data_IF_988190955234
#
_entry.id   IF_988190955234
#
_cell.length_a   1.000
_cell.length_b   1.000
_cell.length_c   1.000
_cell.angle_alpha   90.00
_cell.angle_beta   90.00
_cell.angle_gamma   90.00
#
_symmetry.space_group_name_H-M   'P 1'
#
loop_
_entity.id
_entity.type
_entity.pdbx_description
1 polymer ?
#
# COMPACT_ATOMS: atom_id res chain seq x y z
N UNK A 1 -6.65 4.28 10.74
CA UNK A 1 -5.50 4.17 9.85
C UNK A 1 -4.28 4.52 10.83
N UNK A 2 -4.07 5.41 11.37
CA UNK A 2 -2.97 5.87 12.90
C UNK A 2 -2.83 4.88 13.39
N UNK A 3 -3.91 4.18 14.52
CA UNK A 3 -3.44 3.41 15.30
C UNK A 3 -3.12 2.05 14.52
N UNK A 4 -3.76 1.57 13.17
CA UNK A 4 -3.15 0.67 12.79
C UNK A 4 -1.33 0.61 12.39
N UNK A 5 -0.76 1.84 12.08
CA UNK A 5 0.38 2.34 11.41
C UNK A 5 1.60 2.10 12.71
N UNK A 6 0.76 2.86 13.98
CA UNK A 6 1.19 2.50 15.13
C UNK A 6 1.86 1.09 16.13
N UNK A 7 0.45 0.16 15.87
CA UNK A 7 0.78 -1.11 15.89
C UNK A 7 2.14 -1.61 15.24
N UNK A 8 2.13 -1.48 13.67
CA UNK A 8 3.62 -1.55 12.67
C UNK A 8 4.68 -1.66 13.91
N UNK A 9 4.62 0.36 13.82
CA UNK A 9 6.36 0.68 14.43
C UNK A 9 5.94 -0.18 15.87
N UNK A 10 4.82 -0.42 16.60
CA UNK A 10 5.47 -0.64 18.08
C UNK A 10 5.67 -2.52 17.93
N UNK A 11 5.24 -3.29 16.90
CA UNK A 11 5.46 -4.21 16.72
C UNK A 11 7.42 -4.45 16.79
N UNK A 12 7.76 -3.41 15.18
CA UNK A 12 9.07 -3.72 15.14
C UNK A 12 10.10 -2.93 16.30
N UNK A 13 9.69 -2.24 17.21
CA UNK A 13 10.13 -1.48 17.91
C UNK A 13 10.66 -2.46 19.45
N UNK A 14 9.19 -3.40 19.80
CA UNK A 14 9.47 -4.63 20.12
C UNK A 14 9.93 -5.96 20.41
N UNK A 15 10.11 -5.98 18.89
CA UNK A 15 10.63 -7.79 18.26
C UNK A 15 11.13 -7.61 17.16
N UNK A 16 11.65 -6.44 16.93
CA UNK A 16 12.73 -6.42 15.91
C UNK A 16 11.80 -6.29 14.13
N UNK A 17 12.94 -6.62 13.30
CA UNK A 17 12.03 -6.36 12.18
C UNK A 17 11.08 -7.44 11.49
N UNK A 18 11.59 -8.82 11.75
CA UNK A 18 10.24 -9.55 11.04
C UNK A 18 8.83 -9.40 12.05
N UNK A 19 9.18 -8.97 13.10
CA UNK A 19 7.70 -8.80 13.44
C UNK A 19 6.83 -7.75 13.05
N UNK A 20 8.11 -6.46 12.85
CA UNK A 20 7.20 -5.22 12.39
C UNK A 20 6.91 -5.45 10.51
N UNK A 21 7.60 -6.01 10.12
CA UNK A 21 7.42 -6.44 8.17
C UNK A 21 6.10 -7.76 8.65
N UNK A 22 6.27 -8.61 9.87
CA UNK A 22 4.53 -9.42 9.58
C UNK A 22 3.63 -8.39 9.77
N UNK A 23 3.47 -7.46 10.98
CA UNK A 23 2.33 -6.35 10.94
C UNK A 23 1.79 -5.66 9.95
N UNK A 24 3.32 -5.00 9.21
CA UNK A 24 2.66 -4.21 7.84
C UNK A 24 2.00 -5.45 7.13
N UNK A 25 2.58 -6.40 6.69
CA UNK A 25 1.54 -7.44 5.44
C UNK A 25 0.07 -7.51 6.02
N UNK A 26 0.01 -7.98 7.11
CA UNK A 26 -1.00 -7.83 7.86
C UNK A 26 -1.91 -6.49 7.82
N UNK A 27 -1.74 -5.45 8.29
CA UNK A 27 -2.02 -4.48 7.91
C UNK A 27 -2.28 -3.90 6.53
N UNK A 28 -1.76 -4.06 5.44
CA UNK A 28 -1.30 -3.73 4.13
C UNK A 28 -2.76 -4.60 3.38
N UNK A 29 -2.71 -6.26 3.76
CA UNK A 29 -3.47 -7.28 3.13
C UNK A 29 -4.70 -6.93 3.96
N UNK A 30 -4.79 -6.24 5.01
CA UNK A 30 -6.43 -6.19 4.94
C UNK A 30 -7.30 -5.14 4.59
N UNK A 31 -8.70 -5.76 3.99
CA UNK A 31 -9.45 -5.60 3.23
C UNK A 31 -10.76 -4.36 4.28
N UNK A 32 -10.73 -3.54 3.75
CA UNK A 32 -11.85 -1.89 4.29
C UNK A 32 -11.50 -1.92 5.11
N UNK A 33 -12.08 -1.07 6.29
CA UNK A 33 -11.45 -0.55 7.39
C UNK A 33 -11.06 -0.93 8.74
N UNK A 34 -10.00 -0.30 9.14
CA UNK A 34 -9.77 -1.02 10.54
C UNK A 34 -10.52 -0.87 11.92
N UNK A 35 -11.38 -1.79 11.71
CA UNK A 35 -12.59 -1.71 12.96
C UNK A 35 -12.23 -2.57 14.54
N UNK A 36 -12.72 -3.13 15.03
CA UNK A 36 -12.36 -3.49 16.27
C UNK A 36 -12.23 -4.78 15.47
N UNK A 37 -12.54 -5.21 15.13
CA UNK A 37 -12.43 -6.94 14.25
C UNK A 37 -10.40 -6.89 13.54
N UNK A 38 -10.56 -6.11 12.96
CA UNK A 38 -8.64 -5.70 12.90
C UNK A 38 -8.03 -5.77 13.85
N UNK A 39 -8.83 -4.93 14.55
CA UNK A 39 -7.71 -4.88 16.26
C UNK A 39 -7.95 -5.96 17.39
N UNK A 40 -9.21 -6.98 16.85
CA UNK A 40 -9.11 -8.11 17.72
C UNK A 40 -8.07 -9.20 17.31
N UNK A 41 -7.06 -8.66 16.16
CA UNK A 41 -6.42 -10.33 15.26
C UNK A 41 -5.51 -10.35 16.58
N UNK A 42 -4.64 -11.51 16.38
CA UNK A 42 -3.74 -11.96 17.05
C UNK A 42 -2.19 -10.93 16.62
N UNK A 43 -1.62 -11.10 17.22
CA UNK A 43 0.22 -10.66 16.35
C UNK A 43 0.30 -11.54 15.27
N UNK A 44 0.34 -11.13 14.21
CA UNK A 44 0.93 -11.92 13.33
C UNK A 44 2.54 -12.69 13.35
N UNK A 45 3.04 -13.83 12.80
CA UNK A 45 3.63 -14.88 13.25
C UNK A 45 4.58 -14.32 12.01
N UNK A 46 5.97 -13.88 12.28
CA UNK A 46 6.96 -13.89 11.07
C UNK A 46 7.28 -15.00 10.13
N UNK A 47 7.41 -16.01 10.93
CA UNK A 47 7.72 -17.65 10.23
C UNK A 47 6.69 -17.72 9.02
N UNK A 48 4.97 -17.44 9.47
CA UNK A 48 4.37 -17.45 8.65
C UNK A 48 4.49 -16.74 6.90
N UNK A 49 5.20 -15.65 7.24
CA UNK A 49 5.50 -15.04 5.99
C UNK A 49 7.03 -15.36 5.44
N UNK A 50 7.65 -16.69 5.80
CA UNK A 50 9.12 -16.62 5.37
C UNK A 50 10.36 -15.73 6.64
N UNK A 51 9.98 -14.97 7.15
CA UNK A 51 10.77 -14.06 7.93
C UNK A 51 11.20 -14.57 9.20
N UNK A 52 12.59 -13.74 9.81
CA UNK A 52 12.74 -14.26 10.70
C UNK A 52 12.57 -13.62 12.31
N UNK A 53 12.10 -14.82 13.34
CA UNK A 53 11.50 -14.62 14.12
C UNK A 53 12.17 -13.93 15.08
N UNK A 54 14.11 -13.45 15.14
CA UNK A 54 14.69 -13.28 16.23
C UNK A 54 14.74 -11.29 15.93
N UNK A 55 15.15 -11.05 17.33
CA UNK A 55 15.20 -9.46 16.43
C UNK A 55 16.87 -8.96 16.85
N UNK A 56 17.08 -8.80 15.64
CA UNK A 56 18.92 -7.83 15.66
C UNK A 56 19.23 -7.05 16.46
N UNK A 57 18.18 -6.07 17.21
CA UNK A 57 18.31 -5.07 17.78
C UNK A 57 18.61 -3.62 17.12
N UNK A 58 18.43 -3.19 15.55
CA UNK A 58 18.19 -2.41 14.46
C UNK A 58 16.65 -1.83 15.06
N UNK A 59 16.81 -1.00 14.67
CA UNK A 59 15.92 0.09 14.64
C UNK A 59 15.88 1.47 13.62
N UNK A 60 16.32 1.32 12.34
CA UNK A 60 16.67 2.19 11.38
C UNK A 60 16.08 2.09 9.92
N UNK A 61 15.31 1.17 9.81
CA UNK A 61 14.26 0.70 8.83
C UNK A 61 13.31 1.69 8.88
N UNK A 62 13.25 2.50 7.47
CA UNK A 62 12.43 3.48 6.64
C UNK A 62 10.92 3.05 7.16
N UNK A 63 10.38 1.93 7.09
CA UNK A 63 8.97 1.73 6.55
C UNK A 63 8.40 1.36 7.81
N UNK A 64 9.29 0.59 8.61
CA UNK A 64 9.00 -0.17 9.90
C UNK A 64 9.04 1.14 10.91
N UNK A 65 9.79 2.24 11.04
CA UNK A 65 9.96 3.15 12.21
C UNK A 65 9.41 4.58 11.46
N UNK A 66 9.31 5.76 12.55
CA UNK A 66 8.46 6.64 12.27
C UNK A 66 9.06 7.66 11.69
N UNK A 67 10.19 7.26 10.30
CA UNK A 67 11.27 8.11 9.68
C UNK A 67 10.63 8.48 8.49
N UNK A 68 9.60 7.24 8.03
CA UNK A 68 8.26 7.92 6.65
C UNK A 68 7.36 8.28 7.25
N UNK A 69 7.08 8.40 8.27
CA UNK A 69 5.64 8.94 8.80
C UNK A 69 5.50 10.37 7.76
N UNK A 70 6.56 11.25 7.77
CA UNK A 70 6.30 12.76 7.29
C UNK A 70 5.56 12.15 5.77
N UNK A 71 5.85 10.90 5.14
CA UNK A 71 5.21 10.93 3.66
C UNK A 71 4.22 10.38 3.62
N UNK A 72 3.45 8.99 4.66
CA UNK A 72 1.87 9.02 4.63
C UNK A 72 1.47 10.49 5.47
N UNK A 73 2.15 11.18 6.02
CA UNK A 73 0.73 12.06 6.90
C UNK A 73 1.00 13.31 5.55
N UNK A 74 1.55 13.59 4.50
CA UNK A 74 1.68 14.62 3.78
C UNK A 74 0.21 14.25 3.07
N UNK A 75 -0.30 15.75 2.86
CA UNK A 75 -1.50 16.00 1.99
C UNK A 75 -1.23 16.71 1.34
N UNK A 76 -1.94 15.76 -0.21
CA UNK A 76 -1.42 16.82 -1.23
C UNK A 76 -1.98 18.05 -1.68
N UNK A 77 -1.45 19.20 -2.08
CA UNK A 77 -2.27 20.52 -2.64
C UNK A 77 -3.01 19.82 -3.82
N UNK A 78 -4.44 19.93 -3.87
CA UNK A 78 -5.26 19.79 -5.08
C UNK A 78 -5.55 20.91 -6.29
N UNK A 79 -5.32 22.03 -5.70
CA UNK A 79 -5.18 22.94 -6.41
C UNK A 79 -4.48 22.98 -7.01
N UNK A 80 -3.56 22.84 -6.55
CA UNK A 80 -1.74 23.02 -7.44
C UNK A 80 -1.50 22.21 -8.62
N UNK A 81 -1.96 20.69 -8.02
CA UNK A 81 -2.04 19.94 -9.21
C UNK A 81 -2.87 19.84 -10.01
N UNK A 82 -3.85 20.34 -9.59
CA UNK A 82 -5.30 20.41 -10.83
C UNK A 82 -5.11 21.61 -11.50
N UNK A 83 -3.94 22.80 -11.38
CA UNK A 83 -4.24 24.03 -12.07
C UNK A 83 -2.36 23.60 -12.94
N UNK A 84 -1.93 22.23 -12.64
CA UNK A 84 -0.47 21.74 -13.36
C UNK A 84 -0.91 21.42 -15.16
N UNK A 85 -0.61 21.63 -15.65
CA UNK A 85 -0.23 21.09 -17.38
C UNK A 85 -0.24 20.00 -17.68
N UNK A 86 0.58 18.92 -16.19
CA UNK A 86 0.23 17.64 -16.58
C UNK A 86 -0.78 17.31 -16.34
N UNK A 87 -1.46 15.83 -16.77
CA UNK A 87 -2.38 15.23 -17.11
C UNK A 87 -1.83 13.92 -15.89
N UNK A 88 -2.79 14.57 -14.67
CA UNK A 88 -2.79 13.16 -13.16
C UNK A 88 -3.61 12.57 -14.08
N UNK A 89 -3.43 11.12 -13.47
CA UNK A 89 -3.94 9.61 -13.54
C UNK A 89 -3.75 8.77 -12.31
N UNK A 90 -5.35 8.58 -11.55
CA UNK A 90 -4.54 8.09 -10.43
C UNK A 90 -4.99 6.41 -10.82
N UNK A 91 -4.39 5.19 -10.91
CA UNK A 91 -4.57 4.04 -11.17
C UNK A 91 -5.03 2.88 -9.36
N UNK A 92 -5.94 2.26 -10.07
CA UNK A 92 -6.45 1.06 -8.85
C UNK A 92 -5.98 -0.36 -10.01
N UNK A 93 -5.28 -1.69 -9.08
CA UNK A 93 -5.77 -2.43 -9.35
C UNK A 93 -7.21 -2.93 -8.80
N UNK A 94 -7.57 -3.80 -9.84
CA UNK A 94 -9.08 -4.33 -10.03
C UNK A 94 -8.99 -5.31 -8.44
N UNK A 95 -7.89 -5.76 -8.34
CA UNK A 95 -7.76 -6.79 -7.19
C UNK A 95 -7.60 -6.67 -5.51
N UNK A 96 -6.64 -5.46 -6.02
CA UNK A 96 -6.29 -4.56 -5.19
C UNK A 96 -6.65 -3.36 -4.19
N UNK A 97 -8.05 -3.31 -5.22
CA UNK A 97 -9.27 -2.34 -4.50
C UNK A 97 -9.55 -2.18 -2.97
N UNK A 98 -10.14 -3.32 -2.89
CA UNK A 98 -10.32 -2.99 -1.01
C UNK A 98 -9.44 -2.64 0.07
N UNK A 99 -8.09 -3.20 -0.21
CA UNK A 99 -7.02 -3.31 0.67
C UNK A 99 -6.65 -1.57 0.80
N UNK A 100 -5.87 -1.36 2.17
CA UNK A 100 -5.61 0.00 2.23
C UNK A 100 -5.11 0.81 1.27
N UNK A 101 -4.61 0.47 0.07
CA UNK A 101 -3.86 1.78 -0.65
C UNK A 101 -4.73 1.56 -2.38
N UNK A 102 -5.52 0.75 -2.23
CA UNK A 102 -6.47 0.86 -2.96
C UNK A 102 -7.44 2.26 -2.59
N UNK A 103 -8.24 1.81 -1.30
CA UNK A 103 -9.09 2.71 -0.55
C UNK A 103 -8.17 3.98 -0.69
N UNK A 104 -6.72 4.31 -0.15
CA UNK A 104 -6.35 5.53 -0.25
C UNK A 104 -6.17 6.62 -1.80
N UNK A 105 -6.42 5.33 -2.88
CA UNK A 105 -6.21 5.52 -4.40
C UNK A 105 -7.60 6.08 -4.95
N UNK A 106 -8.24 5.47 -4.24
CA UNK A 106 -9.99 6.41 -4.31
C UNK A 106 -9.96 7.38 -3.80
N UNK A 107 -9.64 8.01 -2.12
CA UNK A 107 -9.80 8.60 -1.95
C UNK A 107 -8.61 10.28 -2.83
N UNK A 108 -7.85 9.57 -2.98
CA UNK A 108 -6.88 10.96 -3.83
C UNK A 108 -7.37 10.82 -4.98
N UNK A 109 -7.82 10.17 -5.95
CA UNK A 109 -8.82 10.55 -7.21
C UNK A 109 -10.00 11.21 -6.95
N UNK A 110 -10.90 10.93 -5.68
CA UNK A 110 -11.84 12.06 -4.91
C UNK A 110 -11.56 13.77 -4.53
N UNK A 111 -10.73 13.64 -3.91
CA UNK A 111 -9.75 14.92 -3.79
C UNK A 111 -9.11 15.65 -4.89
N UNK A 112 -8.86 14.70 -5.96
CA UNK A 112 -8.22 15.58 -7.42
C UNK A 112 -9.99 15.90 -8.39
N UNK A 113 -10.84 15.79 -7.75
CA UNK A 113 -12.38 15.46 -8.55
C UNK A 113 -11.98 14.76 -9.87
N UNK A 114 -11.69 13.55 -9.84
CA UNK A 114 -11.80 12.35 -10.65
C UNK A 114 -12.05 11.04 -10.04
N UNK A 115 -12.50 10.39 -10.91
CA UNK A 115 -12.53 8.74 -11.00
C UNK A 115 -11.01 7.97 -11.11
N UNK A 116 -10.88 7.09 -10.53
CA UNK A 116 -9.53 6.23 -10.64
C UNK A 116 -9.78 5.34 -12.06
N UNK A 117 -8.87 5.30 -12.25
CA UNK A 117 -8.32 4.28 -13.44
C UNK A 117 -8.07 3.14 -12.87
N UNK A 118 -8.77 2.07 -12.68
CA UNK A 118 -8.72 0.66 -12.55
C UNK A 118 -8.19 0.10 -14.07
N UNK A 119 -6.93 -0.78 -13.17
CA UNK A 119 -6.03 -1.59 -14.07
C UNK A 119 -6.10 -3.08 -13.52
N UNK A 120 -5.95 -3.95 -14.52
CA UNK A 120 -5.93 -5.08 -14.36
C UNK A 120 -4.95 -6.20 -13.39
N UNK A 121 -5.71 -6.90 -12.35
CA UNK A 121 -4.66 -7.48 -11.57
C UNK A 121 -4.43 -6.50 -9.93
N UNK A 122 -3.31 -6.38 -9.47
CA UNK A 122 -3.24 -5.83 -8.06
C UNK A 122 -2.20 -5.03 -8.45
N UNK A 123 -1.37 -4.71 -6.89
CA UNK A 123 -0.34 -3.57 -6.83
C UNK A 123 0.96 -3.81 -7.30
N UNK A 124 0.89 -5.04 -8.32
CA UNK A 124 1.95 -5.84 -8.81
C UNK A 124 1.67 -5.94 -10.35
N UNK A 125 0.57 -5.31 -11.14
CA UNK A 125 -0.11 -5.70 -12.03
C UNK A 125 0.93 -6.14 -13.16
N UNK A 126 1.81 -5.35 -12.93
CA UNK A 126 2.74 -5.25 -13.99
C UNK A 126 3.59 -6.58 -13.57
N UNK A 127 4.07 -6.86 -12.95
CA UNK A 127 5.16 -7.76 -12.43
C UNK A 127 4.60 -9.27 -13.59
N UNK A 128 5.70 -10.21 -13.44
CA UNK A 128 5.71 -11.54 -14.23
C UNK A 128 5.83 -12.53 -13.68
N UNK A 129 6.06 -13.60 -13.74
CA UNK A 129 6.29 -15.15 -12.26
C UNK A 129 7.83 -14.98 -12.11
N UNK A 130 8.36 -14.35 -12.35
CA UNK A 130 10.04 -14.21 -11.82
C UNK A 130 9.81 -14.01 -10.10
N UNK A 131 8.94 -12.60 -9.80
CA UNK A 131 8.87 -12.65 -8.47
C UNK A 131 8.29 -12.99 -7.31
N UNK A 132 7.22 -14.20 -8.06
CA UNK A 132 6.81 -14.83 -6.67
C UNK A 132 5.33 -14.34 -6.37
N UNK A 133 5.17 -13.04 -7.09
CA UNK A 133 3.67 -12.65 -6.89
C UNK A 133 3.00 -12.47 -8.15
N UNK A 134 2.88 -13.32 -9.26
CA UNK A 134 2.48 -12.55 -10.72
C UNK A 134 1.45 -11.89 -10.67
N UNK A 135 1.63 -10.79 -11.66
CA UNK A 135 0.34 -9.84 -11.97
C UNK A 135 -0.25 -10.32 -13.48
N UNK A 136 -0.08 -9.32 -14.30
CA UNK A 136 -1.12 -9.27 -15.68
C UNK A 136 -0.31 -8.69 -16.33
N UNK A 137 0.94 -8.51 -16.81
CA UNK A 137 1.44 -7.79 -16.84
C UNK A 137 0.98 -7.34 -19.02
N UNK A 138 0.84 -8.02 -19.54
CA UNK A 138 0.17 -7.99 -21.23
C UNK A 138 -1.08 -7.38 -20.69
N UNK A 139 -1.68 -7.77 -20.26
CA UNK A 139 -3.59 -6.90 -19.92
C UNK A 139 -3.37 -5.14 -19.26
N UNK A 140 -1.81 -5.25 -18.25
CA UNK A 140 -1.78 -4.28 -17.82
C UNK A 140 -1.22 -2.68 -18.74
N UNK A 141 0.21 -3.89 -19.57
CA UNK A 141 0.38 -2.89 -20.81
C UNK A 141 -0.81 -2.39 -21.74
N UNK A 142 -1.79 -3.33 -22.08
CA UNK A 142 -2.71 -2.80 -23.02
C UNK A 142 -3.19 -1.89 -22.39
N UNK A 143 -3.94 -1.77 -21.16
CA UNK A 143 -4.61 -0.61 -20.60
C UNK A 143 -3.50 0.31 -20.94
N UNK A 144 -2.72 0.59 -20.51
CA UNK A 144 -1.68 1.76 -20.07
C UNK A 144 -1.84 2.56 -21.55
N UNK A 145 -1.34 1.54 -22.22
CA UNK A 145 -1.63 2.21 -23.57
C UNK A 145 -2.80 2.74 -23.87
N UNK A 146 -4.44 2.42 -23.57
CA UNK A 146 -5.42 2.97 -24.45
C UNK A 146 -5.85 4.23 -22.84
N UNK A 147 -4.85 4.31 -21.54
CA UNK A 147 -5.26 5.38 -20.75
C UNK A 147 -4.46 6.52 -21.75
N UNK A 148 -3.39 6.30 -22.14
CA UNK A 148 -1.93 7.22 -22.60
C UNK A 148 -2.66 7.79 -23.53
N UNK A 149 -3.60 7.37 -24.53
CA UNK A 149 -3.78 7.47 -25.97
C UNK A 149 -5.03 8.19 -25.85
N UNK A 150 -5.82 7.85 -24.91
CA UNK A 150 -6.87 8.84 -24.54
C UNK A 150 -6.69 10.25 -24.40
N UNK A 151 -6.30 11.28 -24.78
CA UNK A 151 -5.88 12.42 -24.66
C UNK A 151 -6.49 13.76 -25.09
#
# INVERSE_FOLDING_TARGET
>A
AVRARAGVRDAYEKRGWGAGMAAFVAMTSWEGEFTDAYFAQPAPDPAAFGMPAEDDGSRDDPLLSDRSWAVSDHRPDADAINAAPTRVVIAVGEESRAVQTGRTSEAAAELLGQRVTVFPSHHGGFLDGEFGYPGQPDAFAARLREVLDAS
#
